data_IF_100163731256
#
_entry.id   IF_100163731256
#
_cell.length_a   1.000
_cell.length_b   1.000
_cell.length_c   1.000
_cell.angle_alpha   90.00
_cell.angle_beta   90.00
_cell.angle_gamma   90.00
#
_symmetry.space_group_name_H-M   'P 1'
#
loop_
_entity.id
_entity.type
_entity.pdbx_description
1 polymer ?
#
# COMPACT_ATOMS: atom_id res chain seq x y z
N UNK A 1 22.37 10.61 51.83
CA UNK A 1 21.75 11.37 50.61
C UNK A 1 22.33 10.72 49.59
N UNK A 2 23.52 10.35 48.95
CA UNK A 2 23.92 9.90 47.64
C UNK A 2 23.31 8.45 47.53
N UNK A 3 23.27 7.37 48.23
CA UNK A 3 22.42 6.28 48.39
C UNK A 3 20.96 6.21 48.11
N UNK A 4 20.15 7.54 48.52
CA UNK A 4 18.75 7.66 48.34
C UNK A 4 18.74 7.45 46.62
N UNK A 5 19.76 8.54 46.24
CA UNK A 5 19.80 9.38 44.75
C UNK A 5 20.15 7.93 43.51
N UNK A 6 21.36 7.23 43.99
CA UNK A 6 21.69 5.79 43.18
C UNK A 6 19.70 4.75 43.24
N UNK A 7 19.32 5.03 44.31
CA UNK A 7 18.46 3.84 44.26
C UNK A 7 17.08 4.42 43.66
N UNK A 8 16.58 5.53 43.31
CA UNK A 8 15.82 6.22 42.62
C UNK A 8 16.55 6.88 40.78
N UNK A 9 17.57 6.90 40.64
CA UNK A 9 18.09 6.45 39.30
C UNK A 9 18.36 4.69 38.93
N UNK A 10 18.24 3.85 39.59
CA UNK A 10 18.16 2.34 38.90
C UNK A 10 16.78 1.85 39.08
N UNK A 11 15.92 2.68 39.70
CA UNK A 11 14.24 2.14 39.45
C UNK A 11 14.01 3.31 38.23
N UNK A 12 14.71 4.27 37.93
CA UNK A 12 14.06 5.01 36.43
C UNK A 12 14.55 3.76 35.53
N UNK A 13 15.68 3.41 36.19
CA UNK A 13 16.32 2.27 34.43
C UNK A 13 15.39 0.91 34.46
N UNK A 14 15.15 0.92 35.42
CA UNK A 14 14.32 -0.21 35.68
C UNK A 14 12.84 -0.16 34.91
N UNK A 15 12.10 0.95 35.24
CA UNK A 15 10.78 1.87 34.15
C UNK A 15 10.94 1.54 33.07
N UNK A 16 12.07 2.32 32.63
CA UNK A 16 12.85 2.63 31.19
C UNK A 16 12.28 1.11 30.34
N UNK A 17 13.45 0.26 30.95
CA UNK A 17 13.87 -0.96 30.39
C UNK A 17 12.04 -1.85 30.19
N UNK A 18 11.16 -2.04 31.33
CA UNK A 18 10.04 -2.66 31.62
C UNK A 18 9.12 -2.06 30.55
N UNK A 19 9.39 -0.43 30.34
CA UNK A 19 8.22 -0.14 29.24
C UNK A 19 8.71 -0.27 27.95
N UNK A 20 9.90 -0.54 27.67
CA UNK A 20 10.26 -0.97 26.49
C UNK A 20 10.39 -1.82 25.82
N UNK A 21 10.12 -3.32 26.81
CA UNK A 21 10.19 -4.71 26.40
C UNK A 21 8.53 -4.71 26.96
N UNK A 22 7.57 -4.07 26.93
CA UNK A 22 6.00 -3.90 26.85
C UNK A 22 5.92 -3.19 25.60
N UNK A 23 6.14 -2.58 25.32
CA UNK A 23 6.52 -1.47 23.37
C UNK A 23 6.74 -2.50 22.62
N UNK A 24 7.63 -3.24 22.90
CA UNK A 24 8.50 -4.50 21.70
C UNK A 24 7.42 -5.46 21.73
N UNK A 25 7.02 -6.29 22.74
CA UNK A 25 5.94 -7.43 22.76
C UNK A 25 4.76 -7.10 22.48
N UNK A 26 3.96 -5.91 22.95
CA UNK A 26 2.80 -5.65 21.82
C UNK A 26 3.04 -5.09 20.17
N UNK A 27 3.82 -4.49 20.09
CA UNK A 27 4.91 -4.34 19.15
C UNK A 27 4.59 -6.12 18.23
N UNK A 28 5.08 -6.43 19.07
CA UNK A 28 5.29 -7.93 18.23
C UNK A 28 4.02 -8.81 17.79
N UNK A 29 3.09 -8.77 19.54
CA UNK A 29 1.52 -9.53 19.73
C UNK A 29 1.22 -8.85 18.07
N UNK A 30 0.70 -7.10 17.85
CA UNK A 30 0.37 -6.64 16.91
C UNK A 30 0.53 -6.98 15.45
N UNK A 31 2.15 -7.10 15.05
CA UNK A 31 2.27 -7.84 13.97
C UNK A 31 2.25 -9.09 13.78
N UNK A 32 1.78 -10.21 14.86
CA UNK A 32 1.60 -11.42 14.65
C UNK A 32 0.10 -11.73 14.51
N UNK A 33 -1.05 -10.58 14.94
CA UNK A 33 -2.28 -10.90 14.58
C UNK A 33 -2.72 -10.64 13.72
N UNK A 34 -2.18 -9.81 12.67
CA UNK A 34 -2.63 -9.58 11.11
C UNK A 34 -1.81 -9.91 10.06
N UNK A 35 -2.16 -11.52 9.92
CA UNK A 35 -1.44 -12.28 8.98
C UNK A 35 -2.38 -12.03 7.57
N UNK A 36 -1.58 -12.18 6.34
CA UNK A 36 -1.93 -12.08 5.21
C UNK A 36 -3.29 -12.54 5.01
N UNK A 37 -4.25 -12.80 4.57
CA UNK A 37 -5.22 -13.93 3.96
C UNK A 37 -4.41 -14.27 2.64
N UNK A 38 -5.03 -15.52 2.03
CA UNK A 38 -4.66 -16.07 1.01
C UNK A 38 -4.35 -15.64 -0.24
N UNK A 39 -5.83 -14.46 -0.45
CA UNK A 39 -5.71 -13.51 -1.90
C UNK A 39 -4.47 -12.58 -1.72
N UNK A 40 -4.15 -12.00 -0.39
CA UNK A 40 -3.45 -11.01 0.16
C UNK A 40 -2.08 -11.56 -0.20
N UNK A 41 -1.80 -12.56 0.34
CA UNK A 41 -0.74 -13.56 -0.33
C UNK A 41 -0.19 -13.70 -1.55
N UNK A 42 -1.35 -14.20 -1.98
CA UNK A 42 -1.31 -14.46 -3.69
C UNK A 42 -0.59 -13.05 -4.61
N UNK A 43 -1.40 -11.97 -3.86
CA UNK A 43 -1.58 -10.36 -4.50
C UNK A 43 0.14 -9.70 -4.20
N UNK A 44 0.42 -10.34 -3.02
CA UNK A 44 2.17 -9.95 -2.96
C UNK A 44 3.12 -10.72 -3.33
N UNK A 45 2.56 -11.81 -3.88
CA UNK A 45 3.87 -12.45 -4.38
C UNK A 45 3.97 -12.30 -6.03
N UNK A 46 2.35 -11.63 -6.35
CA UNK A 46 2.26 -11.68 -7.83
C UNK A 46 3.47 -10.49 -7.92
N UNK A 47 2.81 -9.04 -7.03
CA UNK A 47 3.79 -7.92 -7.02
C UNK A 47 5.26 -7.96 -6.50
N UNK A 48 5.62 -9.01 -5.89
CA UNK A 48 7.16 -8.80 -5.87
C UNK A 48 8.21 -9.80 -7.16
N UNK A 49 7.02 -10.51 -7.84
CA UNK A 49 7.91 -11.06 -8.54
C UNK A 49 8.07 -10.88 -10.14
N UNK A 50 6.49 -10.10 -10.44
CA UNK A 50 6.61 -9.33 -11.58
C UNK A 50 6.48 -8.02 -11.68
N UNK A 51 6.57 -6.89 -10.73
CA UNK A 51 6.38 -5.71 -11.06
C UNK A 51 7.60 -5.25 -10.77
N UNK A 52 8.16 -3.92 -10.63
CA UNK A 52 9.63 -3.16 -10.90
C UNK A 52 9.89 -2.79 -9.17
N UNK A 53 10.85 -2.70 -8.85
CA UNK A 53 10.88 -2.39 -7.51
C UNK A 53 10.78 -0.88 -7.23
N UNK A 54 10.66 0.06 -8.18
CA UNK A 54 10.18 1.36 -7.96
C UNK A 54 8.99 1.44 -8.36
N UNK A 55 8.02 0.39 -8.47
CA UNK A 55 6.65 0.42 -8.99
C UNK A 55 5.64 1.02 -8.23
N UNK A 56 4.84 2.34 -8.74
CA UNK A 56 3.87 2.93 -7.82
C UNK A 56 2.73 2.24 -7.91
N UNK A 57 1.94 2.06 -6.72
CA UNK A 57 0.41 1.55 -6.77
C UNK A 57 -0.79 2.21 -5.81
N UNK A 58 -1.60 2.37 -6.66
CA UNK A 58 -2.78 2.79 -5.59
C UNK A 58 -3.87 2.64 -5.78
N UNK A 59 -4.81 2.52 -5.05
CA UNK A 59 -6.15 1.68 -4.79
C UNK A 59 -7.19 2.43 -3.94
N UNK A 60 -8.69 2.27 -4.37
CA UNK A 60 -9.03 2.71 -2.65
C UNK A 60 -8.63 2.26 -1.61
N UNK A 61 -8.80 2.95 -0.64
CA UNK A 61 -8.86 2.87 0.82
C UNK A 61 -9.33 2.17 1.68
N UNK A 62 -10.88 1.79 1.07
CA UNK A 62 -11.83 1.49 1.79
C UNK A 62 -11.77 -0.51 1.08
N UNK A 63 -11.01 -1.06 0.37
CA UNK A 63 -10.79 -2.11 -0.61
C UNK A 63 -9.97 -2.49 -0.01
N UNK A 64 -8.33 -2.20 0.13
CA UNK A 64 -7.33 -2.71 -0.20
C UNK A 64 -6.35 -1.70 1.07
N UNK A 65 -5.79 -2.69 1.93
CA UNK A 65 -4.86 -2.29 2.74
C UNK A 65 -3.53 -2.17 2.45
N UNK A 66 -3.26 -0.46 2.19
CA UNK A 66 -2.86 -0.77 1.51
C UNK A 66 -1.19 -0.47 1.85
N UNK A 67 -1.12 -0.26 3.94
CA UNK A 67 -0.15 -0.68 4.30
C UNK A 67 0.54 -2.15 4.72
N UNK A 68 -0.46 -3.24 4.18
CA UNK A 68 0.42 -4.03 3.69
C UNK A 68 0.91 -4.06 2.59
N UNK A 69 0.27 -3.97 1.74
CA UNK A 69 1.14 -3.65 0.35
C UNK A 69 2.60 -3.08 0.48
N UNK A 70 2.54 -1.71 1.06
CA UNK A 70 3.90 -0.80 1.48
C UNK A 70 4.87 -2.34 1.89
N UNK A 71 4.23 -2.30 3.15
CA UNK A 71 5.24 -3.49 4.12
C UNK A 71 5.66 -4.83 3.27
N UNK A 72 4.98 -5.69 3.22
CA UNK A 72 5.24 -7.23 2.68
C UNK A 72 5.37 -6.99 0.91
N UNK A 73 4.82 -6.43 0.04
CA UNK A 73 5.34 -6.03 -0.97
C UNK A 73 6.46 -5.33 -1.52
N UNK A 74 6.77 -4.54 -0.72
CA UNK A 74 8.20 -3.41 -0.42
C UNK A 74 7.84 -2.63 -1.83
N UNK A 75 6.25 -2.07 -2.14
CA UNK A 75 6.63 -1.23 -3.12
C UNK A 75 5.70 0.18 -2.68
N UNK A 76 6.34 0.89 -3.35
CA UNK A 76 5.82 2.49 -3.02
C UNK A 76 3.82 2.69 -3.31
N UNK A 77 2.97 2.86 -2.74
CA UNK A 77 1.83 3.28 -2.17
C UNK A 77 1.96 4.95 -2.74
N UNK A 78 0.79 5.20 -3.78
CA UNK A 78 0.84 6.74 -3.89
C UNK A 78 -0.01 7.38 -2.87
N UNK A 79 -1.02 6.79 -2.40
CA UNK A 79 -1.43 7.55 -1.00
C UNK A 79 -1.80 6.48 -0.06
N UNK A 80 -1.25 6.62 1.07
CA UNK A 80 -2.05 5.81 2.12
C UNK A 80 -2.71 6.11 3.67
N UNK A 81 -3.09 5.49 4.37
CA UNK A 81 -3.75 6.55 5.72
C UNK A 81 -2.46 7.02 6.83
N UNK A 82 -0.77 6.53 6.27
CA UNK A 82 -0.52 7.16 7.34
C UNK A 82 -0.17 8.75 7.14
N UNK A 83 -0.24 9.25 8.37
CA UNK A 83 -0.03 10.71 8.10
C UNK A 83 1.07 11.48 8.58
N UNK A 84 0.95 12.08 7.27
CA UNK A 84 2.56 12.84 7.42
C UNK A 84 2.89 13.46 8.69
N UNK A 85 4.03 13.40 9.08
CA UNK A 85 4.82 14.47 10.41
C UNK A 85 5.26 15.93 10.38
N UNK A 86 5.10 15.94 8.79
CA UNK A 86 5.43 17.58 8.25
C UNK A 86 4.51 18.17 7.85
N UNK A 87 4.09 19.61 8.63
CA UNK A 87 3.39 20.44 7.66
C UNK A 87 3.44 20.53 5.96
N UNK A 88 4.67 20.39 4.83
CA UNK A 88 5.13 21.07 4.08
C UNK A 88 3.73 19.73 3.38
N UNK A 89 3.84 18.93 4.27
CA UNK A 89 3.12 17.19 3.25
C UNK A 89 1.88 17.14 3.70
N UNK A 90 1.03 18.06 4.52
CA UNK A 90 -0.23 18.04 4.54
C UNK A 90 -0.78 18.40 3.70
N UNK A 91 -1.13 19.70 3.19
CA UNK A 91 -1.62 20.01 1.73
C UNK A 91 -1.67 18.96 0.48
N UNK A 92 -0.37 18.40 0.21
CA UNK A 92 -0.35 17.14 -0.51
C UNK A 92 -0.96 16.25 -0.06
N UNK A 93 -0.73 15.45 1.01
CA UNK A 93 -1.74 14.51 1.55
C UNK A 93 -2.97 14.59 1.80
N UNK A 94 -3.74 15.05 1.84
CA UNK A 94 -4.98 15.65 2.08
C UNK A 94 -5.47 15.95 0.25
N UNK A 95 -4.68 16.65 -0.59
CA UNK A 95 -4.97 16.11 -2.29
C UNK A 95 -5.01 14.80 -2.84
N UNK A 96 -4.48 14.18 -2.14
CA UNK A 96 -4.40 13.06 -2.73
C UNK A 96 -5.58 12.11 -2.21
N UNK A 97 -5.45 12.18 -1.10
CA UNK A 97 -7.06 11.85 -0.32
C UNK A 97 -7.94 11.95 -0.56
N UNK A 98 -8.44 13.40 -1.00
CA UNK A 98 -9.54 13.85 -1.44
C UNK A 98 -9.70 12.99 -3.22
N UNK A 99 -8.59 12.75 -4.10
CA UNK A 99 -8.40 11.78 -5.42
C UNK A 99 -9.33 10.34 -5.25
N UNK A 100 -8.07 9.99 -3.86
CA UNK A 100 -8.94 8.21 -3.59
C UNK A 100 -9.89 8.39 -3.30
N UNK A 101 -11.03 8.88 -2.16
CA UNK A 101 -11.79 8.40 -2.35
C UNK A 101 -12.75 9.29 -2.94
N UNK A 102 -13.19 9.60 -4.51
CA UNK A 102 -13.65 9.41 -5.53
C UNK A 102 -13.16 8.63 -6.62
N UNK A 103 -12.38 8.14 -6.31
CA UNK A 103 -11.65 7.25 -7.30
C UNK A 103 -12.06 6.15 -8.15
N UNK A 104 -13.10 5.81 -7.36
CA UNK A 104 -14.50 4.68 -7.90
C UNK A 104 -14.94 5.38 -8.68
N UNK A 105 -15.17 6.64 -9.08
CA UNK A 105 -16.62 7.11 -10.03
C UNK A 105 -15.61 7.46 -11.36
N UNK A 106 -13.74 7.13 -11.34
CA UNK A 106 -12.87 7.69 -12.54
C UNK A 106 -13.49 6.35 -13.56
N UNK A 107 -13.76 7.12 -14.33
CA UNK A 107 -13.29 5.82 -15.70
C UNK A 107 -12.01 5.44 -15.58
N UNK A 108 -11.92 4.19 -16.68
CA UNK A 108 -10.46 3.55 -16.84
C UNK A 108 -9.39 4.87 -17.54
N UNK A 109 -9.85 5.57 -18.33
CA UNK A 109 -9.17 6.68 -19.29
C UNK A 109 -8.91 7.98 -18.29
N UNK A 110 -9.88 8.24 -17.10
CA UNK A 110 -9.73 9.12 -15.99
C UNK A 110 -8.29 9.10 -15.15
N UNK A 111 -8.47 6.99 -14.88
CA UNK A 111 -7.55 6.56 -14.19
C UNK A 111 -5.91 6.91 -15.04
N UNK A 112 -6.48 6.01 -15.92
CA UNK A 112 -4.64 6.91 -16.88
C UNK A 112 -4.21 8.43 -16.91
N UNK A 113 -5.14 8.62 -17.37
CA UNK A 113 -4.37 10.45 -17.21
C UNK A 113 -4.05 10.76 -15.19
N UNK A 114 -4.78 10.48 -14.74
CA UNK A 114 -4.17 10.35 -13.44
C UNK A 114 -2.78 9.91 -12.82
N UNK A 115 -2.21 8.87 -13.21
CA UNK A 115 -1.41 7.62 -13.51
C UNK A 115 -0.30 8.30 -14.04
N UNK A 116 -0.87 8.84 -15.28
CA UNK A 116 0.71 9.76 -16.22
C UNK A 116 0.79 10.84 -15.33
N UNK A 117 -0.30 11.87 -14.84
CA UNK A 117 0.12 12.95 -13.97
C UNK A 117 1.22 13.09 -12.62
N UNK A 118 0.98 12.07 -12.01
CA UNK A 118 1.13 11.47 -10.96
C UNK A 118 2.44 10.49 -11.17
N UNK A 119 2.80 9.69 -12.20
CA UNK A 119 3.45 8.79 -12.31
C UNK A 119 3.05 7.44 -11.30
N UNK A 120 2.05 6.66 -11.75
CA UNK A 120 1.58 5.89 -11.28
C UNK A 120 1.30 4.96 -12.09
N UNK A 121 1.85 3.22 -11.45
CA UNK A 121 2.34 2.45 -12.49
C UNK A 121 0.54 1.47 -12.38
N UNK A 122 -0.02 1.28 -11.50
CA UNK A 122 -0.91 -0.01 -10.96
C UNK A 122 -2.02 0.61 -10.36
N UNK A 123 -3.23 0.69 -10.73
CA UNK A 123 -4.29 0.25 -9.53
C UNK A 123 -4.81 -1.46 -9.52
N UNK A 124 -5.39 -0.92 -8.00
CA UNK A 124 -5.73 -2.11 -7.39
C UNK A 124 -6.75 -2.10 -7.16
N UNK A 125 -8.11 -2.84 -7.20
CA UNK A 125 -9.45 -2.55 -7.28
C UNK A 125 -9.93 -4.06 -6.63
N UNK A 126 -11.18 -4.21 -6.11
CA UNK A 126 -11.46 -5.41 -5.55
C UNK A 126 -12.61 -6.36 -6.96
N UNK A 127 -12.51 -7.36 -6.76
CA UNK A 127 -12.69 -8.02 -7.91
C UNK A 127 -14.40 -8.20 -8.51
N UNK A 128 -15.14 -7.34 -7.62
CA UNK A 128 -16.21 -7.55 -8.04
C UNK A 128 -16.79 -6.09 -8.95
N UNK A 129 -15.73 -5.35 -9.19
CA UNK A 129 -15.60 -3.80 -9.79
C UNK A 129 -15.06 -4.20 -11.30
N UNK A 130 -14.57 -5.43 -11.36
CA UNK A 130 -14.05 -5.94 -12.78
C UNK A 130 -14.54 -5.28 -13.68
N UNK A 131 -16.21 -5.30 -14.09
CA UNK A 131 -17.41 -5.18 -14.71
C UNK A 131 -16.89 -3.52 -14.86
N UNK A 132 -16.66 -2.65 -13.81
CA UNK A 132 -16.35 -1.20 -14.25
C UNK A 132 -14.82 -0.83 -15.30
N UNK A 133 -14.75 -1.75 -15.26
CA UNK A 133 -13.36 -1.43 -15.79
C UNK A 133 -13.08 -2.67 -17.26
N UNK A 134 -14.42 -2.80 -17.71
CA UNK A 134 -14.69 -4.36 -18.86
C UNK A 134 -14.11 -4.29 -20.56
N UNK A 135 -13.48 -2.79 -20.49
CA UNK A 135 -12.68 -2.50 -21.33
C UNK A 135 -10.72 -3.16 -21.56
N UNK A 136 -10.45 -2.64 -20.14
CA UNK A 136 -9.13 -2.98 -19.72
C UNK A 136 -8.73 -4.46 -19.52
N UNK A 137 -7.95 -5.03 -20.49
CA UNK A 137 -7.51 -6.31 -19.92
C UNK A 137 -6.83 -6.11 -18.41
N UNK A 138 -7.16 -6.84 -17.17
CA UNK A 138 -5.92 -7.19 -16.19
C UNK A 138 -5.00 -7.14 -16.00
N UNK A 139 -3.65 -6.98 -15.19
CA UNK A 139 -2.37 -7.39 -15.50
C UNK A 139 -2.12 -8.75 -14.28
N UNK A 140 -3.26 -8.60 -13.58
CA UNK A 140 -3.81 -10.16 -12.59
C UNK A 140 -4.83 -9.87 -11.42
N UNK A 141 -5.24 -10.52 -11.66
CA UNK A 141 -6.79 -11.75 -10.96
C UNK A 141 -6.62 -12.72 -10.40
N UNK A 142 -7.17 -12.34 -9.07
CA UNK A 142 -7.05 -13.63 -8.14
C UNK A 142 -8.77 -13.51 -7.31
N UNK A 143 -9.07 -14.24 -6.84
CA UNK A 143 -10.88 -14.24 -5.60
C UNK A 143 -11.18 -13.32 -4.85
N UNK A 144 -10.13 -11.98 -4.87
CA UNK A 144 -10.41 -10.68 -4.23
C UNK A 144 -9.97 -9.41 -5.22
N UNK A 145 -9.08 -9.61 -5.86
CA UNK A 145 -8.44 -8.38 -5.97
C UNK A 145 -8.21 -8.52 -7.69
N UNK A 146 -8.07 -7.28 -8.41
CA UNK A 146 -8.05 -7.21 -9.51
C UNK A 146 -6.94 -5.80 -9.70
N UNK A 147 -5.68 -6.15 -10.73
CA UNK A 147 -4.92 -5.05 -10.72
C UNK A 147 -4.80 -4.47 -12.48
N UNK A 148 -4.93 -3.31 -12.39
CA UNK A 148 -4.64 -3.02 -14.15
C UNK A 148 -3.37 -2.43 -14.02
N UNK A 149 -2.76 -2.67 -15.29
CA UNK A 149 -1.31 -1.04 -15.35
C UNK A 149 -2.13 0.15 -15.95
N UNK A 150 -1.67 1.16 -15.66
CA UNK A 150 -2.63 2.71 -15.77
C UNK A 150 -1.49 3.24 -16.41
N UNK A 151 0.09 3.16 -16.51
CA UNK A 151 1.31 3.61 -16.61
C UNK A 151 0.89 3.15 -18.55
N UNK A 152 1.01 4.16 -19.05
CA UNK A 152 1.24 4.06 -20.46
C UNK A 152 2.57 3.33 -20.98
N UNK A 153 3.83 3.45 -20.52
CA UNK A 153 4.95 3.05 -20.83
C UNK A 153 4.79 1.19 -20.26
N UNK A 154 4.40 1.61 -19.13
CA UNK A 154 4.22 -0.58 -18.90
C UNK A 154 3.17 -1.28 -19.95
N UNK A 155 1.93 -0.71 -20.52
CA UNK A 155 0.83 -1.09 -21.35
C UNK A 155 1.63 -1.74 -22.56
N UNK A 156 2.66 -0.54 -23.12
CA UNK A 156 2.83 -1.10 -24.47
C UNK A 156 3.56 -2.28 -24.27
N UNK A 157 4.45 -2.52 -23.17
CA UNK A 157 5.77 -3.67 -22.26
C UNK A 157 4.29 -4.86 -22.42
N UNK A 158 3.50 -4.98 -22.16
CA UNK A 158 2.74 -6.17 -21.36
C UNK A 158 1.77 -6.12 -22.72
N UNK A 159 1.55 -5.35 -23.76
CA UNK A 159 1.32 -5.36 -25.02
C UNK A 159 1.85 -6.73 -25.96
N UNK A 160 3.36 -6.38 -25.86
CA UNK A 160 4.43 -7.15 -26.40
C UNK A 160 4.64 -8.06 -25.73
N UNK A 161 4.52 -8.56 -24.86
CA UNK A 161 4.35 -9.67 -23.59
C UNK A 161 3.52 -10.65 -23.97
N UNK A 162 2.45 -10.03 -24.19
CA UNK A 162 0.87 -10.80 -24.44
C UNK A 162 0.32 -10.37 -25.77
N UNK A 163 0.93 -10.63 -26.99
CA UNK A 163 0.21 -10.10 -28.55
C UNK A 163 -1.04 -10.89 -28.39
N UNK A 164 -1.54 -10.33 -28.08
CA UNK A 164 -3.50 -10.81 -28.28
C UNK A 164 -3.96 -11.58 -29.52
N UNK A 165 -4.30 -12.96 -29.16
CA UNK A 165 -4.31 -14.28 -30.58
C UNK A 165 -5.38 -13.08 -31.30
N UNK A 166 -5.09 -12.55 -32.54
CA UNK A 166 -6.49 -12.66 -33.17
C UNK A 166 -6.52 -13.66 -33.98
#
# INVERSE_FOLDING_TARGET
MFRIMRILYNLNKLHVIVVSVIVIFFGFLITIDNPLDQSEHELVAWIQTTTNKDAVFFGPETEIDTFKIRVFAKRAIWADDAFPFHEDYIKEFDRRRKIISNIESLSMIDLMNLARLEKIDYYITNRDKIRHYAESDPAYINDRYVVYVVSENLKTVQDKINPRKN
#
